data_IF_049929452994
#
_entry.id   IF_049929452994
#
_cell.length_a   1.000
_cell.length_b   1.000
_cell.length_c   1.000
_cell.angle_alpha   90.00
_cell.angle_beta   90.00
_cell.angle_gamma   90.00
#
_symmetry.space_group_name_H-M   'P 1'
#
loop_
_entity.id
_entity.type
_entity.pdbx_description
1 polymer ?
#
# COMPACT_ATOMS: atom_id res chain seq x y z
N UNK A 1 15.97 4.40 -10.84
CA UNK A 1 14.35 3.67 -11.36
C UNK A 1 13.75 4.16 -10.11
N UNK A 2 12.15 4.71 -10.86
CA UNK A 2 10.93 5.31 -9.61
C UNK A 2 10.19 4.57 -10.26
N UNK A 3 9.26 3.97 -8.92
CA UNK A 3 8.36 3.18 -9.57
C UNK A 3 7.16 3.69 -8.27
N UNK A 4 5.70 3.21 -8.71
CA UNK A 4 4.21 3.24 -7.24
C UNK A 4 4.10 4.13 -6.98
N UNK A 5 4.03 5.16 -8.41
CA UNK A 5 3.31 6.56 -8.17
C UNK A 5 1.96 6.61 -7.89
N UNK A 6 1.68 7.56 -7.25
CA UNK A 6 0.16 8.15 -6.60
C UNK A 6 0.12 9.24 -6.75
N UNK A 7 -1.36 9.61 -6.98
CA UNK A 7 -1.84 11.29 -7.04
C UNK A 7 -2.19 11.81 -5.94
N UNK A 8 -2.08 12.62 -5.33
CA UNK A 8 -2.67 13.74 -4.35
C UNK A 8 -3.80 13.73 -4.78
N UNK A 9 -4.83 13.85 -3.57
CA UNK A 9 -6.18 13.98 -3.73
C UNK A 9 -6.58 15.16 -4.98
N UNK A 10 -6.18 16.24 -4.21
CA UNK A 10 -6.37 17.44 -5.33
C UNK A 10 -5.69 17.37 -6.43
N UNK A 11 -4.66 16.31 -7.05
CA UNK A 11 -4.36 16.01 -8.07
C UNK A 11 -2.97 17.27 -8.07
N UNK A 12 -2.35 17.66 -7.41
CA UNK A 12 -1.62 18.97 -7.77
C UNK A 12 0.29 18.00 -7.09
N UNK A 13 -0.19 16.75 -6.94
CA UNK A 13 0.92 16.27 -6.40
C UNK A 13 1.49 14.83 -6.72
N UNK A 14 2.60 14.12 -6.97
CA UNK A 14 2.79 12.62 -7.17
C UNK A 14 3.44 12.59 -6.10
N UNK A 15 3.29 11.20 -5.42
CA UNK A 15 4.40 10.47 -4.32
C UNK A 15 4.51 9.53 -5.00
N UNK A 16 5.76 8.97 -5.19
CA UNK A 16 6.39 7.45 -5.49
C UNK A 16 7.56 7.15 -5.04
N UNK A 17 7.93 5.92 -5.20
CA UNK A 17 9.39 5.10 -4.47
C UNK A 17 10.61 5.75 -5.90
N UNK A 18 11.65 6.41 -5.31
CA UNK A 18 12.90 6.71 -6.45
C UNK A 18 14.21 5.48 -5.59
N UNK A 19 14.71 4.87 -6.45
CA UNK A 19 16.22 4.27 -6.31
C UNK A 19 17.49 5.01 -6.73
N UNK A 20 17.91 5.67 -5.67
CA UNK A 20 19.11 6.30 -5.70
C UNK A 20 20.40 5.42 -4.54
N UNK A 21 21.39 5.65 -5.57
CA UNK A 21 22.77 5.42 -4.92
C UNK A 21 22.76 3.84 -3.44
N UNK A 22 21.87 3.04 -3.85
CA UNK A 22 21.55 1.99 -3.46
C UNK A 22 20.58 2.05 -2.37
N UNK A 23 19.57 2.94 -2.29
CA UNK A 23 18.45 3.23 -1.46
C UNK A 23 17.59 3.61 -2.36
N UNK A 24 16.21 2.93 -1.80
CA UNK A 24 15.22 3.41 -2.10
C UNK A 24 13.97 4.21 -1.11
N UNK A 25 13.85 5.31 -1.59
CA UNK A 25 12.83 6.49 -0.47
C UNK A 25 11.76 7.08 -1.13
N UNK A 26 10.85 7.58 -0.29
CA UNK A 26 9.60 8.32 -0.73
C UNK A 26 10.43 10.16 -1.36
N UNK A 27 9.61 10.57 -2.24
CA UNK A 27 9.89 11.13 -2.99
C UNK A 27 8.05 12.08 -3.64
N UNK A 28 8.30 13.39 -3.07
CA UNK A 28 7.16 13.79 -3.46
C UNK A 28 7.52 15.00 -4.94
N UNK A 29 6.28 15.00 -5.50
CA UNK A 29 6.84 15.77 -7.17
C UNK A 29 5.82 17.07 -7.56
N UNK A 30 6.16 17.90 -7.09
CA UNK A 30 5.03 19.17 -7.67
C UNK A 30 4.60 19.16 -9.44
N UNK A 31 3.24 19.15 -9.54
CA UNK A 31 3.01 18.71 -10.72
C UNK A 31 3.21 19.45 -11.90
N UNK A 32 3.16 21.17 -11.18
CA UNK A 32 3.12 22.32 -12.21
C UNK A 32 4.54 22.24 -12.14
N UNK A 33 5.48 22.27 -10.99
CA UNK A 33 6.71 22.99 -11.24
C UNK A 33 8.04 21.40 -11.40
N UNK A 34 7.59 20.74 -11.50
CA UNK A 34 8.31 19.31 -11.07
C UNK A 34 9.61 18.75 -9.93
N UNK A 35 9.19 20.31 -8.83
CA UNK A 35 9.83 20.09 -7.99
C UNK A 35 9.70 19.07 -7.31
N UNK A 36 10.76 18.59 -6.72
CA UNK A 36 10.96 17.28 -6.31
C UNK A 36 11.51 17.55 -4.37
N UNK A 37 11.08 16.27 -3.80
CA UNK A 37 11.34 16.66 -2.56
C UNK A 37 11.39 15.12 -1.68
N UNK A 38 12.27 14.73 -1.29
CA UNK A 38 12.75 13.61 -0.65
C UNK A 38 11.83 13.51 0.30
N UNK A 39 10.53 12.55 0.87
CA UNK A 39 10.23 12.69 2.30
C UNK A 39 10.71 11.81 3.49
N UNK A 40 11.45 10.99 2.87
CA UNK A 40 12.25 9.60 3.44
C UNK A 40 13.98 9.83 3.24
N UNK A 41 14.58 9.43 4.45
CA UNK A 41 16.02 9.06 4.42
C UNK A 41 16.69 8.28 5.42
N UNK A 42 15.63 7.37 5.88
CA UNK A 42 16.38 5.94 6.63
C UNK A 42 17.25 5.44 5.63
N UNK A 43 17.96 4.86 5.68
CA UNK A 43 18.69 3.28 5.30
C UNK A 43 17.91 2.67 4.53
N UNK A 44 16.59 2.19 5.13
CA UNK A 44 15.89 1.36 4.41
C UNK A 44 14.88 1.10 2.99
N UNK A 45 14.39 0.29 2.70
CA UNK A 45 14.07 0.36 1.58
C UNK A 45 12.40 0.77 2.00
N UNK A 46 12.05 2.13 1.32
CA UNK A 46 10.93 2.56 1.86
C UNK A 46 10.09 2.52 -0.02
N UNK A 47 9.26 2.44 0.13
CA UNK A 47 8.38 1.78 -0.63
C UNK A 47 6.97 1.82 -0.95
N UNK A 48 5.75 1.99 -2.03
CA UNK A 48 4.48 1.86 -2.29
C UNK A 48 3.88 2.77 -1.54
N UNK A 49 3.96 4.49 -1.56
CA UNK A 49 3.11 5.31 -0.99
C UNK A 49 1.86 5.90 -1.62
N UNK A 50 1.74 6.03 -0.49
CA UNK A 50 -0.08 6.01 -0.44
C UNK A 50 -0.72 7.13 -0.02
N UNK A 51 -0.86 8.33 -0.71
CA UNK A 51 -1.69 9.61 0.64
C UNK A 51 -3.40 9.12 1.09
N UNK A 52 -3.42 9.57 2.23
CA UNK A 52 -4.75 9.98 2.95
C UNK A 52 -5.92 10.45 1.88
N UNK A 53 -7.08 10.70 2.08
CA UNK A 53 -7.58 11.37 1.14
C UNK A 53 -8.09 12.74 1.22
N UNK A 54 -7.62 13.11 2.89
CA UNK A 54 -7.14 14.71 3.12
C UNK A 54 -6.08 15.22 2.63
N UNK A 55 -5.05 14.38 2.20
CA UNK A 55 -3.61 14.42 1.23
C UNK A 55 -2.64 15.10 2.18
N UNK A 56 -2.87 14.80 3.90
CA UNK A 56 -2.36 15.27 5.13
C UNK A 56 -1.38 14.35 5.43
N UNK A 57 -1.51 13.36 5.01
CA UNK A 57 -0.70 11.90 5.42
C UNK A 57 -0.06 11.02 4.12
N UNK A 58 1.00 10.05 4.08
CA UNK A 58 0.96 9.04 3.60
C UNK A 58 1.54 7.91 4.42
N UNK A 59 0.81 6.52 3.84
CA UNK A 59 1.44 5.17 4.22
C UNK A 59 2.21 4.42 3.28
N UNK A 60 2.94 4.32 3.70
CA UNK A 60 4.14 3.18 2.70
C UNK A 60 4.59 2.01 3.70
N UNK A 61 5.49 1.43 2.76
CA UNK A 61 6.48 -0.06 3.13
C UNK A 61 7.77 0.37 3.35
N UNK A 62 8.00 -0.14 4.84
CA UNK A 62 9.66 -0.36 5.44
C UNK A 62 9.94 -0.80 5.75
N UNK A 63 10.93 -1.49 5.72
CA UNK A 63 11.98 -2.79 6.46
C UNK A 63 12.96 -2.64 7.65
N UNK A 64 12.61 -0.69 7.67
CA UNK A 64 13.36 -0.02 9.15
C UNK A 64 13.19 -0.99 10.27
N UNK A 65 12.08 -1.81 10.44
CA UNK A 65 12.37 -2.58 11.82
C UNK A 65 12.56 -3.77 12.00
N UNK A 66 13.68 -4.00 10.41
CA UNK A 66 14.44 -5.52 10.24
C UNK A 66 13.32 -6.54 9.42
N UNK A 67 12.23 -6.09 9.18
CA UNK A 67 10.93 -6.69 7.53
C UNK A 67 10.21 -5.90 7.49
N UNK A 68 9.52 -5.73 6.14
CA UNK A 68 8.50 -5.15 5.59
C UNK A 68 7.07 -5.28 6.37
N UNK A 69 7.31 -3.80 6.62
CA UNK A 69 6.05 -3.73 7.66
C UNK A 69 5.26 -2.09 7.06
N UNK A 70 4.27 -1.69 7.30
CA UNK A 70 3.49 -0.58 7.09
C UNK A 70 3.50 0.84 8.11
N UNK A 71 4.35 1.61 7.64
CA UNK A 71 4.28 2.91 8.64
C UNK A 71 3.40 3.72 8.13
N UNK A 72 3.12 5.47 8.52
CA UNK A 72 2.35 6.81 8.41
C UNK A 72 3.73 8.00 8.75
N UNK A 73 3.46 8.45 8.07
CA UNK A 73 3.99 9.90 8.21
C UNK A 73 3.37 11.00 7.84
N UNK A 74 3.77 12.55 7.85
CA UNK A 74 3.39 13.78 7.41
C UNK A 74 3.58 13.61 5.62
N UNK A 75 2.67 13.94 4.83
CA UNK A 75 2.93 14.12 3.69
C UNK A 75 4.12 15.09 2.78
N UNK A 76 4.70 16.18 4.01
CA UNK A 76 5.50 16.65 3.82
C UNK A 76 6.95 15.98 4.20
N UNK A 77 6.64 14.70 5.27
CA UNK A 77 8.09 14.41 5.70
C UNK A 77 7.74 13.87 6.80
N UNK A 78 9.13 13.76 7.03
CA UNK A 78 9.87 13.25 9.01
C UNK A 78 9.34 12.28 9.65
N UNK A 79 9.26 11.76 10.71
CA UNK A 79 8.57 10.96 11.96
C UNK A 79 8.13 10.19 10.72
N UNK A 80 8.11 8.51 10.66
CA UNK A 80 7.68 7.42 10.06
C UNK A 80 7.38 6.21 11.57
N UNK A 81 5.60 6.19 11.92
CA UNK A 81 4.85 5.50 12.98
C UNK A 81 4.96 4.16 11.75
N UNK A 82 5.35 3.49 12.57
CA UNK A 82 4.98 2.20 12.40
C UNK A 82 3.43 1.77 12.90
N UNK A 83 3.05 1.49 11.96
CA UNK A 83 1.09 0.73 12.06
C UNK A 83 0.67 -0.62 11.95
N UNK A 84 1.76 -1.53 11.36
CA UNK A 84 1.43 -3.21 11.41
C UNK A 84 2.24 -3.41 12.33
N UNK A 85 1.22 -4.48 13.77
CA UNK A 85 2.23 -5.18 14.24
C UNK A 85 1.76 -6.80 14.42
N UNK A 86 0.76 -7.37 13.79
CA UNK A 86 1.19 -8.71 13.42
C UNK A 86 2.37 -9.98 12.81
N UNK A 87 2.39 -11.03 12.76
CA UNK A 87 3.43 -11.66 12.61
C UNK A 87 3.28 -11.78 10.88
N UNK A 88 4.44 -11.66 10.33
CA UNK A 88 4.67 -11.84 8.72
C UNK A 88 5.25 -10.25 8.10
N UNK A 89 5.18 -10.24 6.78
CA UNK A 89 5.18 -8.73 6.28
C UNK A 89 4.18 -8.49 5.77
N UNK A 90 4.38 -7.18 5.77
CA UNK A 90 3.27 -6.38 4.64
C UNK A 90 3.92 -5.20 3.86
N UNK A 91 2.92 -5.35 2.85
CA UNK A 91 3.05 -4.83 1.60
C UNK A 91 2.05 -3.78 1.35
N UNK A 92 2.39 -3.09 0.02
CA UNK A 92 1.80 -3.00 -1.06
C UNK A 92 0.48 -2.15 -0.28
N UNK A 93 0.41 -0.96 0.83
CA UNK A 93 -0.25 -0.37 1.82
C UNK A 93 -1.34 0.67 0.62
N UNK A 94 -2.49 0.75 0.50
CA UNK A 94 -3.44 1.67 0.00
C UNK A 94 -4.16 2.69 1.31
N UNK A 95 -4.79 3.38 1.44
CA UNK A 95 -5.42 4.50 1.84
C UNK A 95 -6.39 4.34 1.32
N UNK A 96 -7.94 3.88 2.01
CA UNK A 96 -9.28 3.92 1.93
C UNK A 96 -9.45 5.34 1.80
N UNK A 97 -10.49 5.47 0.54
CA UNK A 97 -11.06 7.10 0.26
C UNK A 97 -11.97 7.75 1.58
N UNK A 98 -12.23 6.46 2.72
CA UNK A 98 -13.30 6.96 3.52
C UNK A 98 -12.69 7.25 4.66
N UNK A 99 -11.02 7.39 4.56
CA UNK A 99 -9.91 7.95 5.83
C UNK A 99 -9.89 7.07 6.82
N UNK A 100 -10.73 5.62 6.78
CA UNK A 100 -10.88 4.50 7.97
C UNK A 100 -9.98 3.63 8.32
N UNK A 101 -9.51 3.23 6.99
CA UNK A 101 -9.14 1.93 6.71
C UNK A 101 -7.10 2.44 6.10
N UNK A 102 -6.71 1.05 6.22
CA UNK A 102 -5.47 1.12 5.09
C UNK A 102 -5.74 -0.35 4.67
N UNK A 103 -5.62 -0.79 3.27
CA UNK A 103 -5.62 -2.11 2.82
C UNK A 103 -4.29 -2.13 2.50
N UNK A 104 -3.98 -3.86 2.48
CA UNK A 104 -2.35 -4.04 2.24
C UNK A 104 -2.50 -5.74 1.89
N UNK A 105 -0.86 -6.05 1.28
CA UNK A 105 -0.61 -7.24 1.06
C UNK A 105 -0.15 -7.74 2.50
N UNK A 106 -0.38 -8.90 3.08
CA UNK A 106 0.19 -9.34 3.85
C UNK A 106 0.83 -10.89 3.64
N UNK A 107 2.27 -10.87 3.44
CA UNK A 107 3.35 -12.19 3.38
C UNK A 107 3.31 -12.41 4.71
N UNK A 108 2.71 -13.88 4.25
CA UNK A 108 2.64 -14.94 5.64
C UNK A 108 2.35 -16.51 5.41
N UNK A 109 3.95 -17.40 6.21
CA UNK A 109 3.59 -18.86 6.01
C UNK A 109 3.72 -19.07 4.23
N UNK A 110 4.52 -18.61 3.26
CA UNK A 110 4.36 -18.58 2.01
C UNK A 110 3.23 -18.36 0.95
N UNK A 111 2.18 -17.71 2.02
CA UNK A 111 0.90 -17.37 1.31
C UNK A 111 0.74 -15.20 1.15
N UNK A 112 0.31 -15.32 0.12
CA UNK A 112 -0.28 -13.62 0.17
C UNK A 112 -1.49 -13.58 0.19
N UNK A 113 -1.97 -12.70 1.19
CA UNK A 113 -3.14 -12.24 1.24
C UNK A 113 -3.35 -10.52 1.20
N UNK A 114 -4.77 -10.84 0.84
CA UNK A 114 -5.72 -8.96 0.92
C UNK A 114 -6.13 -8.80 2.23
N UNK A 115 -5.43 -7.62 3.19
CA UNK A 115 -5.65 -7.30 4.17
C UNK A 115 -6.70 -6.32 4.67
N UNK A 116 -6.80 -5.89 5.54
CA UNK A 116 -7.11 -4.12 6.08
C UNK A 116 -7.49 -3.89 7.07
N UNK A 117 -6.80 -3.04 7.88
CA UNK A 117 -6.52 -2.37 8.95
C UNK A 117 -6.80 -0.75 9.59
N UNK A 118 -7.53 -0.59 10.42
CA UNK A 118 -7.66 0.69 10.96
C UNK A 118 -5.98 1.29 11.27
N UNK A 119 -5.76 3.20 11.10
CA UNK A 119 -4.66 3.53 11.30
C UNK A 119 -3.62 3.42 12.32
N UNK A 120 -4.46 2.86 13.86
CA UNK A 120 -3.63 2.45 14.90
C UNK A 120 -3.62 1.29 14.74
N UNK A 121 -3.48 0.54 13.74
CA UNK A 121 -2.89 -0.88 13.59
C UNK A 121 -4.20 -2.02 13.87
N UNK A 122 -4.96 -1.36 14.93
CA UNK A 122 -6.21 -2.27 15.24
C UNK A 122 -7.18 -2.50 14.15
N UNK A 123 -7.98 -3.53 14.60
CA UNK A 123 -9.18 -4.04 13.73
C UNK A 123 -8.71 -4.96 12.24
N UNK A 124 -6.88 -5.22 12.40
CA UNK A 124 -6.35 -6.05 11.22
C UNK A 124 -7.46 -7.45 10.75
N UNK A 125 -8.02 -7.56 9.81
CA UNK A 125 -8.40 -8.41 8.72
C UNK A 125 -7.70 -8.72 7.77
N UNK A 126 -7.98 -10.14 7.45
CA UNK A 126 -7.29 -10.67 6.72
C UNK A 126 -8.88 -10.81 5.59
N UNK A 127 -8.46 -10.53 4.32
CA UNK A 127 -9.80 -10.91 3.63
C UNK A 127 -10.03 -12.05 2.66
N UNK A 128 -8.66 -12.59 2.28
CA UNK A 128 -8.76 -13.73 1.88
C UNK A 128 -7.47 -14.45 1.77
N UNK A 129 -7.81 -15.68 1.52
CA UNK A 129 -6.85 -16.66 2.05
C UNK A 129 -6.30 -17.77 1.03
N UNK A 130 -6.46 -17.17 -0.27
CA UNK A 130 -5.42 -17.80 -1.43
C UNK A 130 -3.93 -17.69 -1.89
N UNK A 131 -3.62 -18.39 -2.48
CA UNK A 131 -2.01 -18.94 -2.42
C UNK A 131 -1.35 -17.92 -2.60
N UNK A 132 -1.84 -16.49 -3.97
CA UNK A 132 -1.00 -15.29 -4.04
C UNK A 132 -2.17 -14.02 -4.60
N UNK A 133 -2.04 -13.68 -3.38
CA UNK A 133 -3.45 -12.30 -3.65
C UNK A 133 -2.88 -10.88 -3.17
N UNK A 134 -2.75 -9.87 -4.20
CA UNK A 134 -1.44 -8.22 -3.72
C UNK A 134 -1.95 -7.46 -4.23
N UNK A 135 -1.59 -6.75 -4.29
CA UNK A 135 -1.72 -5.01 -4.84
C UNK A 135 -3.37 -4.35 -4.66
N UNK A 136 -3.71 -4.49 -3.61
CA UNK A 136 -4.78 -3.64 -3.67
C UNK A 136 -5.21 -2.63 -4.05
N UNK A 137 -6.30 -2.00 -4.62
CA UNK A 137 -6.77 -0.92 -4.80
C UNK A 137 -8.36 -0.96 -4.26
N UNK A 138 -8.83 0.61 -3.95
CA UNK A 138 -9.90 0.83 -4.37
C UNK A 138 -10.63 1.08 -4.62
N UNK A 139 -12.08 0.92 -4.82
CA UNK A 139 -12.71 1.28 -5.06
C UNK A 139 -13.51 2.84 -4.57
N UNK A 140 -13.47 3.48 -5.70
CA UNK A 140 -14.20 5.34 -4.81
C UNK A 140 -15.18 5.62 -3.75
N UNK A 141 -16.02 4.48 -3.39
CA UNK A 141 -17.02 4.44 -2.88
C UNK A 141 -15.95 3.86 -1.25
N UNK A 142 -14.77 3.56 -1.30
CA UNK A 142 -14.13 2.65 -0.22
C UNK A 142 -14.92 1.73 0.33
N UNK A 143 -15.55 0.53 -0.76
CA UNK A 143 -16.43 -0.36 -0.13
C UNK A 143 -15.73 -1.52 -0.55
N UNK A 144 -15.38 -1.61 -1.78
CA UNK A 144 -14.42 -2.60 -2.76
C UNK A 144 -13.22 -2.25 -3.04
N UNK A 145 -12.95 -3.41 -2.47
CA UNK A 145 -11.41 -3.60 -2.88
C UNK A 145 -11.13 -4.75 -4.26
N UNK A 146 -10.06 -3.85 -5.57
CA UNK A 146 -9.71 -4.59 -6.60
C UNK A 146 -8.24 -5.05 -5.93
N UNK A 147 -7.89 -6.51 -6.73
CA UNK A 147 -6.32 -6.91 -6.67
C UNK A 147 -6.24 -7.86 -7.63
N UNK A 148 -4.84 -8.28 -7.48
CA UNK A 148 -4.70 -9.04 -8.35
C UNK A 148 -4.57 -10.95 -7.60
N UNK A 149 -4.97 -11.44 -8.69
CA UNK A 149 -4.25 -13.12 -7.86
C UNK A 149 -4.08 -14.00 -9.20
N UNK A 150 -3.01 -15.11 -8.22
CA UNK A 150 -2.32 -15.74 -9.37
C UNK A 150 -2.99 -17.06 -8.42
N UNK A 151 -3.09 -18.35 -8.79
CA UNK A 151 -4.21 -19.64 -8.35
C UNK A 151 -2.37 -20.78 -8.74
N UNK A 152 -2.23 -21.25 -7.46
CA UNK A 152 -1.14 -22.62 -7.30
C UNK A 152 -1.30 -23.45 -8.43
N UNK A 153 -0.17 -24.00 -9.41
CA UNK A 153 -0.82 -25.07 -9.55
C UNK A 153 -1.04 -24.57 -11.30
N UNK A 154 -2.04 -23.96 -11.45
CA UNK A 154 -2.82 -23.01 -12.82
C UNK A 154 -1.72 -22.18 -13.75
N UNK A 155 -1.92 -23.35 -14.95
CA UNK A 155 -1.48 -22.94 -16.25
C UNK A 155 -1.89 -21.12 -16.82
N UNK A 156 -2.58 -20.83 -16.27
CA UNK A 156 -3.55 -19.56 -16.61
C UNK A 156 -2.94 -18.28 -15.76
N UNK A 157 -3.34 -17.35 -16.83
CA UNK A 157 -2.64 -16.18 -16.64
C UNK A 157 -3.10 -15.36 -15.17
N UNK A 158 -2.53 -14.57 -14.73
CA UNK A 158 -2.64 -13.75 -13.32
C UNK A 158 -4.27 -13.30 -13.84
N UNK A 159 -5.29 -13.20 -12.64
CA UNK A 159 -6.59 -12.82 -13.36
C UNK A 159 -6.41 -11.37 -11.98
N UNK A 160 -7.57 -10.12 -12.51
CA UNK A 160 -8.09 -9.43 -11.30
C UNK A 160 -9.37 -9.96 -10.94
N UNK A 161 -9.32 -9.59 -9.30
CA UNK A 161 -10.28 -9.97 -8.67
C UNK A 161 -10.94 -8.65 -7.85
N UNK A 162 -12.78 -9.12 -7.62
CA UNK A 162 -12.88 -7.61 -6.47
C UNK A 162 -13.89 -8.35 -5.05
N UNK A 163 -13.33 -7.79 -4.05
CA UNK A 163 -14.03 -8.19 -2.30
C UNK A 163 -14.64 -6.77 -1.78
N UNK A 164 -15.21 -7.31 -1.09
CA UNK A 164 -16.48 -6.06 -0.52
C UNK A 164 -14.92 -6.16 1.08
N UNK A 165 -15.48 -5.09 1.63
CA UNK A 165 -14.31 -4.50 2.71
C UNK A 165 -14.69 -5.67 4.39
N UNK A 166 -15.84 -6.45 4.10
CA UNK A 166 -16.51 -7.11 4.78
C UNK A 166 -15.82 -8.81 4.52
N UNK A 167 -14.93 -8.62 3.77
CA UNK A 167 -14.27 -9.89 2.97
C UNK A 167 -15.74 -11.04 2.37
N UNK A 168 -16.42 -10.63 1.33
CA UNK A 168 -17.68 -10.85 0.65
C UNK A 168 -17.68 -10.78 -0.33
N UNK A 169 -18.89 -11.30 -0.97
CA UNK A 169 -18.70 -11.06 -2.69
C UNK A 169 -17.49 -11.09 -3.44
N UNK A 170 -16.83 -12.42 -3.17
CA UNK A 170 -15.29 -12.03 -3.90
C UNK A 170 -15.75 -12.35 -5.61
N UNK A 171 -15.24 -12.06 -6.28
CA UNK A 171 -15.50 -12.00 -7.80
C UNK A 171 -14.20 -11.86 -8.72
N UNK A 172 -14.30 -12.90 -9.80
CA UNK A 172 -13.02 -12.66 -10.57
C UNK A 172 -13.41 -11.59 -12.34
N UNK A 173 -12.90 -10.58 -12.34
CA UNK A 173 -13.71 -9.54 -13.56
C UNK A 173 -13.16 -10.46 -14.81
N UNK A 174 -14.35 -9.93 -15.58
CA UNK A 174 -13.78 -10.83 -16.79
C UNK A 174 -13.16 -9.53 -17.77
#
# INVERSE_FOLDING_TARGET
>A
MSFAPRFSPDGRKMVLSIMSDGNTDIYSINLATGRRIRLTSDPSIDTAPSFSPDGKQIVFESDRGGSQQIYVMSSNGGNAKRISFGTGRYATPVWSPRGDLVAFTKISKGKFHIGVMRLDGSKERLLTTSFLDEGPTWAPNGRVLMFFRETAGASGAPSIYTIDVTGRNLRKLR
#
